data_IF_908261143803
#
_entry.id   IF_908261143803
#
_cell.length_a   1.000
_cell.length_b   1.000
_cell.length_c   1.000
_cell.angle_alpha   90.00
_cell.angle_beta   90.00
_cell.angle_gamma   90.00
#
_symmetry.space_group_name_H-M   'P 1'
#
loop_
_entity.id
_entity.type
_entity.pdbx_description
1 polymer ?
#
# COMPACT_ATOMS: atom_id res chain seq x y z
N UNK A 1 -14.30 -22.71 -21.57
CA UNK A 1 -15.59 -23.65 -20.48
C UNK A 1 -15.87 -23.38 -19.17
N UNK A 2 -16.30 -22.39 -18.97
CA UNK A 2 -16.89 -21.70 -17.80
C UNK A 2 -18.01 -21.03 -17.55
N UNK A 3 -19.05 -22.36 -16.68
CA UNK A 3 -19.94 -21.80 -16.12
C UNK A 3 -20.03 -22.00 -14.68
N UNK A 4 -20.26 -20.18 -14.37
CA UNK A 4 -20.09 -19.74 -13.17
C UNK A 4 -21.56 -20.67 -12.58
N UNK A 5 -21.52 -21.93 -12.22
CA UNK A 5 -22.68 -22.59 -11.34
C UNK A 5 -22.97 -21.46 -10.14
N UNK A 6 -24.38 -21.30 -10.10
CA UNK A 6 -25.34 -20.64 -9.28
C UNK A 6 -24.72 -20.22 -8.09
N UNK A 7 -25.12 -19.39 -6.96
CA UNK A 7 -24.87 -19.36 -5.87
C UNK A 7 -24.68 -20.05 -4.89
N UNK A 8 -23.45 -20.98 -4.56
CA UNK A 8 -23.74 -22.03 -3.67
C UNK A 8 -23.37 -22.13 -2.11
N UNK A 9 -23.79 -22.58 -1.44
CA UNK A 9 -23.54 -22.39 0.40
C UNK A 9 -22.19 -23.63 0.50
N UNK A 10 -21.32 -23.15 0.91
CA UNK A 10 -20.25 -24.03 1.43
C UNK A 10 -20.61 -24.34 3.08
N UNK A 11 -20.55 -25.24 3.08
CA UNK A 11 -20.93 -26.17 4.63
C UNK A 11 -19.41 -26.25 5.59
N UNK A 12 -19.07 -24.87 6.30
CA UNK A 12 -17.77 -25.28 6.85
C UNK A 12 -17.54 -26.41 8.01
N UNK A 13 -18.71 -26.21 8.96
CA UNK A 13 -19.11 -27.15 9.73
C UNK A 13 -20.89 -27.60 10.05
N UNK A 14 -21.26 -27.66 11.28
CA UNK A 14 -22.69 -28.14 12.05
C UNK A 14 -23.70 -27.22 11.63
N UNK A 15 -22.93 -25.81 12.19
CA UNK A 15 -23.74 -24.60 12.66
C UNK A 15 -23.31 -23.55 11.74
N UNK A 16 -22.40 -23.76 10.59
CA UNK A 16 -21.49 -22.46 9.67
C UNK A 16 -22.08 -23.23 8.39
N UNK A 17 -23.02 -22.13 7.82
CA UNK A 17 -23.07 -22.12 6.24
C UNK A 17 -22.29 -20.77 5.37
N UNK A 18 -21.48 -20.72 4.36
CA UNK A 18 -20.49 -19.75 3.60
C UNK A 18 -21.21 -19.72 2.20
N UNK A 19 -22.21 -18.28 2.27
CA UNK A 19 -22.30 -17.86 0.45
C UNK A 19 -20.83 -17.94 0.01
N UNK A 20 -20.61 -18.60 -1.34
CA UNK A 20 -19.64 -18.58 -2.19
C UNK A 20 -19.51 -17.70 -3.19
N UNK A 21 -20.18 -16.21 -2.59
CA UNK A 21 -20.82 -15.23 -3.56
C UNK A 21 -20.64 -13.68 -2.90
N UNK A 22 -19.03 -13.13 -2.31
CA UNK A 22 -19.52 -11.81 -1.55
C UNK A 22 -20.23 -11.17 -1.95
N UNK A 23 -21.20 -10.35 -1.11
CA UNK A 23 -21.81 -8.97 -0.82
C UNK A 23 -20.68 -8.05 -1.82
N UNK A 24 -20.80 -7.14 -2.67
CA UNK A 24 -19.69 -5.96 -3.46
C UNK A 24 -20.43 -4.60 -3.18
N UNK A 25 -20.40 -4.11 -2.28
CA UNK A 25 -20.80 -3.17 -1.65
C UNK A 25 -19.72 -1.86 -2.04
N UNK A 26 -20.30 -0.82 -3.23
CA UNK A 26 -19.56 0.48 -3.27
C UNK A 26 -19.19 1.05 -2.05
N UNK A 27 -17.85 1.17 -2.10
CA UNK A 27 -17.33 2.62 -0.68
C UNK A 27 -17.69 3.96 -0.95
N UNK A 28 -18.70 4.32 -0.33
CA UNK A 28 -18.99 5.86 -0.50
C UNK A 28 -18.12 6.65 0.33
N UNK A 29 -17.16 7.60 -0.63
CA UNK A 29 -16.21 8.33 0.20
C UNK A 29 -16.61 9.28 1.03
N UNK A 30 -16.83 8.96 2.07
CA UNK A 30 -17.46 9.75 3.47
C UNK A 30 -15.80 11.48 3.84
N UNK A 31 -15.01 11.05 3.98
CA UNK A 31 -13.65 12.08 3.71
C UNK A 31 -12.44 11.33 2.41
N UNK A 32 -11.80 12.50 2.11
CA UNK A 32 -10.58 12.72 1.62
C UNK A 32 -9.43 11.46 2.24
N UNK A 33 -9.80 11.51 3.75
CA UNK A 33 -8.79 10.63 4.36
C UNK A 33 -9.07 8.92 4.51
N UNK A 34 -10.20 9.03 4.36
CA UNK A 34 -10.75 7.67 3.87
C UNK A 34 -10.71 6.84 2.47
N UNK A 35 -10.40 7.87 1.37
CA UNK A 35 -10.15 7.83 -0.13
C UNK A 35 -8.81 7.19 -0.40
N UNK A 36 -8.04 8.70 0.40
CA UNK A 36 -6.51 8.42 0.78
C UNK A 36 -5.76 6.85 1.27
N UNK A 37 -6.79 6.40 2.46
CA UNK A 37 -6.23 5.06 3.01
C UNK A 37 -6.76 3.81 2.13
N UNK A 38 -7.52 4.19 1.18
CA UNK A 38 -7.97 3.18 0.19
C UNK A 38 -6.99 3.13 -1.06
N UNK A 39 -6.83 4.02 -1.48
CA UNK A 39 -5.79 4.21 -2.32
C UNK A 39 -4.11 3.44 -1.62
N UNK A 40 -3.37 4.44 -0.35
CA UNK A 40 -2.42 3.36 -0.32
C UNK A 40 -2.38 2.01 0.41
N UNK A 41 -4.23 1.27 0.79
CA UNK A 41 -3.95 0.01 0.95
C UNK A 41 -4.04 -1.11 -0.42
N UNK A 42 -4.18 -0.04 -1.86
CA UNK A 42 -4.53 -0.63 -2.85
C UNK A 42 -6.11 -1.37 -2.90
N UNK A 43 -6.80 -0.92 -2.47
CA UNK A 43 -8.38 -1.10 -2.61
C UNK A 43 -8.95 -0.06 -3.62
N UNK A 44 -7.59 0.94 -4.66
CA UNK A 44 -8.17 1.58 -5.42
C UNK A 44 -6.99 1.42 -6.91
N UNK A 45 -6.94 1.14 -7.98
CA UNK A 45 -6.12 0.50 -9.25
C UNK A 45 -5.17 1.74 -9.18
N UNK A 46 -4.26 1.56 -9.15
CA UNK A 46 -2.61 2.27 -8.90
C UNK A 46 -2.28 3.08 -10.09
N UNK A 47 -3.33 2.04 -11.41
CA UNK A 47 -2.94 2.75 -13.07
C UNK A 47 -3.76 4.54 -13.03
N UNK A 48 -4.55 4.67 -12.29
CA UNK A 48 -5.47 5.79 -12.51
C UNK A 48 -4.86 6.88 -10.98
N UNK A 49 -3.55 6.83 -10.28
CA UNK A 49 -3.20 7.27 -9.43
C UNK A 49 -1.64 7.91 -9.46
N UNK A 50 -1.21 8.65 -8.66
CA UNK A 50 0.32 9.28 -8.76
C UNK A 50 0.45 8.51 -7.57
N UNK A 51 1.54 7.65 -7.95
CA UNK A 51 2.12 6.94 -6.56
C UNK A 51 3.32 7.42 -6.44
N UNK A 52 3.99 8.02 -7.22
CA UNK A 52 4.74 9.05 -6.64
C UNK A 52 4.41 10.32 -5.25
N UNK A 53 3.26 10.71 -5.62
CA UNK A 53 2.48 12.14 -4.89
C UNK A 53 1.73 11.20 -3.66
N UNK A 54 1.52 9.72 -3.55
CA UNK A 54 0.93 9.16 -2.54
C UNK A 54 2.11 7.98 -1.88
N UNK A 55 3.42 8.38 -2.26
CA UNK A 55 4.69 7.65 -2.14
C UNK A 55 4.76 8.70 -0.53
N UNK A 56 5.14 9.88 -1.04
CA UNK A 56 5.70 10.59 -0.03
C UNK A 56 4.37 10.88 0.92
N UNK A 57 3.20 10.94 0.62
CA UNK A 57 2.33 10.42 2.09
C UNK A 57 2.28 9.54 2.77
N UNK A 58 2.78 8.30 1.93
CA UNK A 58 3.61 6.92 2.92
C UNK A 58 4.35 7.28 3.93
N UNK A 59 5.16 7.83 3.37
CA UNK A 59 6.96 7.77 3.65
C UNK A 59 6.55 9.15 5.36
N UNK A 60 5.90 9.85 5.11
CA UNK A 60 5.35 11.08 6.28
C UNK A 60 4.64 10.07 7.04
N UNK A 61 3.96 9.45 6.61
CA UNK A 61 2.65 8.50 7.92
C UNK A 61 3.44 7.60 8.29
N UNK A 62 4.48 7.06 7.60
CA UNK A 62 5.70 6.10 8.51
C UNK A 62 6.52 6.63 9.49
N UNK A 63 7.35 8.05 8.76
CA UNK A 63 8.02 8.66 10.05
C UNK A 63 6.88 8.76 11.12
N UNK A 64 5.76 9.66 10.71
CA UNK A 64 5.81 10.22 11.95
C UNK A 64 4.62 8.94 13.30
N UNK A 65 4.42 8.02 12.56
CA UNK A 65 3.65 6.78 13.29
C UNK A 65 3.84 5.43 13.71
N UNK A 66 5.79 5.37 13.17
CA UNK A 66 6.20 4.24 12.84
C UNK A 66 7.86 4.48 12.79
N UNK A 67 8.43 5.24 13.32
CA UNK A 67 9.59 5.91 12.94
C UNK A 67 11.06 4.68 12.90
N UNK A 68 11.75 4.88 12.02
CA UNK A 68 12.58 3.65 12.67
C UNK A 68 12.34 2.60 11.55
N UNK A 69 11.60 2.36 10.81
CA UNK A 69 10.93 1.11 10.11
C UNK A 69 11.33 1.32 8.68
N UNK A 70 11.42 2.52 7.77
CA UNK A 70 12.26 2.59 6.81
C UNK A 70 13.64 2.65 6.85
N UNK A 71 14.51 3.17 7.75
CA UNK A 71 15.62 2.71 8.32
C UNK A 71 16.26 1.37 8.45
N UNK A 72 15.75 0.84 9.25
CA UNK A 72 15.66 -0.50 9.59
C UNK A 72 15.25 -1.64 7.76
N UNK A 73 14.60 -0.57 7.48
CA UNK A 73 14.22 -1.76 5.90
C UNK A 73 15.15 -1.06 4.81
N UNK A 74 15.70 -0.48 4.90
CA UNK A 74 16.37 0.37 3.22
C UNK A 74 17.53 1.73 4.60
N UNK A 75 18.15 0.65 5.12
CA UNK A 75 19.27 1.52 5.24
C UNK A 75 19.78 3.05 4.97
N UNK A 76 18.40 3.97 5.22
CA UNK A 76 18.75 5.05 5.34
C UNK A 76 18.48 6.45 6.25
N UNK A 77 18.15 7.88 6.32
CA UNK A 77 18.38 8.55 7.05
C UNK A 77 16.22 8.84 6.95
N UNK A 78 15.79 8.55 7.70
CA UNK A 78 14.74 8.94 8.54
C UNK A 78 14.16 10.89 8.30
N UNK A 79 15.02 11.36 8.93
CA UNK A 79 15.07 12.71 9.18
C UNK A 79 15.17 13.50 7.83
N UNK A 80 14.99 13.08 6.84
CA UNK A 80 15.14 13.38 5.98
C UNK A 80 13.71 14.18 5.20
N UNK A 81 14.05 14.70 4.30
CA UNK A 81 12.25 14.82 3.83
C UNK A 81 11.45 14.15 2.66
N UNK A 82 10.17 13.39 2.78
CA UNK A 82 9.89 12.31 1.90
C UNK A 82 10.31 12.31 0.75
N UNK A 83 10.76 13.28 -0.14
CA UNK A 83 11.64 13.51 -1.51
C UNK A 83 12.44 12.61 -1.69
N UNK A 84 13.68 13.04 -0.62
CA UNK A 84 14.87 12.45 -0.87
C UNK A 84 14.98 10.98 -0.06
N UNK A 85 13.55 10.98 0.71
CA UNK A 85 14.10 9.48 1.42
C UNK A 85 13.50 8.73 0.39
N UNK A 86 12.47 8.78 -0.60
CA UNK A 86 12.12 8.17 -1.92
C UNK A 86 13.25 7.93 -2.62
N UNK A 87 14.20 9.18 -3.21
CA UNK A 87 15.37 9.10 -3.65
C UNK A 87 16.42 7.92 -3.03
N UNK A 88 16.39 8.24 -1.69
CA UNK A 88 17.34 7.29 -1.03
C UNK A 88 17.31 5.90 -1.36
N UNK A 89 15.70 5.22 -0.63
CA UNK A 89 15.36 4.07 -1.32
C UNK A 89 15.28 3.88 -2.56
N UNK A 90 15.54 4.65 -3.53
CA UNK A 90 15.75 4.55 -5.02
C UNK A 90 17.16 4.18 -4.85
N UNK A 91 18.47 4.73 -4.58
CA UNK A 91 19.51 4.59 -4.64
C UNK A 91 19.75 2.87 -4.23
N UNK A 92 19.09 3.18 -2.51
CA UNK A 92 19.86 1.90 -1.74
C UNK A 92 19.28 0.64 -2.74
N UNK A 93 17.95 0.51 -3.06
CA UNK A 93 17.50 -0.60 -3.78
C UNK A 93 17.72 -0.51 -5.72
N UNK A 94 18.83 -0.07 -6.12
CA UNK A 94 19.33 0.25 -7.11
C UNK A 94 17.94 0.56 -8.45
N UNK A 95 17.30 1.24 -7.67
CA UNK A 95 15.99 1.36 -9.10
C UNK A 95 17.14 2.73 -9.76
N UNK A 96 17.24 2.75 -10.58
CA UNK A 96 18.45 3.43 -11.10
C UNK A 96 18.11 3.58 -12.94
N UNK A 97 17.23 5.03 -13.29
CA UNK A 97 17.38 5.52 -14.56
C UNK A 97 18.60 5.38 -15.55
N UNK A 98 18.17 5.55 -16.60
CA UNK A 98 19.40 6.08 -18.14
C UNK A 98 19.93 6.92 -17.43
N UNK A 99 20.88 7.40 -17.24
CA UNK A 99 21.84 8.56 -17.05
C UNK A 99 22.15 8.73 -15.42
N UNK A 100 21.93 7.27 -14.56
CA UNK A 100 22.63 7.25 -13.34
C UNK A 100 21.72 8.11 -12.14
N UNK A 101 20.96 8.78 -12.65
CA UNK A 101 19.57 9.26 -11.67
C UNK A 101 18.84 8.40 -11.07
N UNK A 102 18.57 8.71 -9.89
CA UNK A 102 17.31 7.67 -8.92
C UNK A 102 16.45 7.66 -10.02
N UNK A 103 15.40 6.43 -10.01
CA UNK A 103 14.36 6.20 -10.91
C UNK A 103 13.07 6.50 -9.58
N UNK A 104 12.44 7.45 -9.77
CA UNK A 104 11.99 7.68 -8.54
C UNK A 104 9.93 6.91 -8.81
N UNK A 105 9.73 6.63 -10.00
CA UNK A 105 8.33 5.28 -10.15
C UNK A 105 9.01 4.52 -9.91
N UNK A 106 9.87 3.50 -10.27
CA UNK A 106 9.98 2.25 -10.07
C UNK A 106 10.48 2.37 -8.12
N UNK A 107 11.23 3.27 -7.29
CA UNK A 107 11.19 3.65 -6.25
C UNK A 107 9.52 3.28 -5.66
N UNK A 108 9.02 4.13 -6.08
CA UNK A 108 7.39 4.77 -5.53
C UNK A 108 6.81 2.81 -5.26
N UNK A 109 6.87 2.24 -6.83
CA UNK A 109 6.07 1.02 -6.86
C UNK A 109 6.84 -0.07 -6.15
N UNK A 110 8.15 0.34 -5.53
CA UNK A 110 8.77 -0.76 -4.61
C UNK A 110 8.15 -0.35 -3.51
N UNK A 111 8.15 0.64 -2.72
CA UNK A 111 7.80 0.94 -1.62
C UNK A 111 6.05 0.72 -1.11
N UNK A 112 5.50 0.89 -2.21
CA UNK A 112 4.18 0.06 -2.28
C UNK A 112 3.60 -1.24 -1.88
N UNK A 113 4.79 -1.91 -2.99
CA UNK A 113 4.95 -3.57 -2.71
C UNK A 113 5.41 -4.01 -1.52
N UNK A 114 6.53 -3.07 -0.99
CA UNK A 114 6.74 -3.60 0.24
C UNK A 114 5.86 -3.26 2.05
N UNK A 115 5.20 -2.16 1.06
CA UNK A 115 4.29 -1.73 2.12
C UNK A 115 2.99 -2.74 2.25
N UNK A 116 2.57 -3.01 1.10
CA UNK A 116 1.03 -3.93 0.73
C UNK A 116 1.45 -5.38 1.40
N UNK A 117 2.57 -6.01 1.36
CA UNK A 117 2.63 -6.78 1.40
C UNK A 117 3.39 -7.00 2.90
N UNK A 118 3.42 -6.28 3.88
CA UNK A 118 3.81 -6.23 5.35
C UNK A 118 5.16 -6.13 5.27
N UNK A 119 5.87 -6.28 4.40
CA UNK A 119 7.32 -6.30 4.51
C UNK A 119 8.21 -5.02 5.06
N UNK A 120 7.78 -4.12 5.10
CA UNK A 120 8.05 -2.84 6.40
C UNK A 120 7.83 -3.01 7.54
N UNK A 121 6.71 -3.43 7.90
CA UNK A 121 5.99 -3.74 8.90
C UNK A 121 4.43 -3.78 9.54
N UNK A 122 4.42 -4.12 10.65
CA UNK A 122 2.41 -4.15 10.69
C UNK A 122 2.38 -2.83 11.06
N UNK A 123 1.62 -2.07 9.68
CA UNK A 123 1.23 -0.53 9.91
C UNK A 123 -0.84 -0.98 9.91
N UNK A 124 -1.17 -0.31 10.63
CA UNK A 124 -2.62 0.52 10.71
C UNK A 124 -2.47 2.30 10.28
N UNK A 125 -3.71 1.95 9.83
CA UNK A 125 -3.91 4.01 9.16
C UNK A 125 -4.66 4.53 9.81
N UNK A 126 -5.67 3.75 10.94
CA UNK A 126 -7.13 4.05 11.18
C UNK A 126 -6.60 3.66 12.83
N UNK A 127 -6.82 5.06 13.66
CA UNK A 127 -7.01 4.72 15.01
C UNK A 127 -8.33 5.23 15.53
N UNK A 128 -8.40 4.68 16.98
CA UNK A 128 -9.68 4.55 17.60
C UNK A 128 -9.60 6.10 18.19
N UNK A 129 -10.48 6.96 18.05
CA UNK A 129 -10.65 8.09 18.43
C UNK A 129 -11.13 8.48 20.15
#
# INVERSE_FOLDING_TARGET
>A
PGVTKGKQWIRLNKNIELLDTPGILWPKFESNEVGLNLALIGSINDEILNLDDLSYELIERLKNNYSGLLAEKYSINEDDNEIKILSDIAVNRGCIAKGGEPDIEKAAKLLFDDYRNGRIGKITLEYVE
#
